data_IF_051766579631
#
_entry.id   IF_051766579631
#
_cell.length_a   1.000
_cell.length_b   1.000
_cell.length_c   1.000
_cell.angle_alpha   90.00
_cell.angle_beta   90.00
_cell.angle_gamma   90.00
#
_symmetry.space_group_name_H-M   'P 1'
#
loop_
_entity.id
_entity.type
_entity.pdbx_description
1 polymer ?
#
# COMPACT_ATOMS: atom_id res chain seq x y z
N UNK A 1 39.99 68.58 -30.04
CA UNK A 1 40.98 67.20 -30.96
C UNK A 1 41.08 66.36 -29.34
N UNK A 2 40.33 65.21 -29.25
CA UNK A 2 40.32 63.82 -29.95
C UNK A 2 39.23 63.49 -29.61
N UNK A 3 38.14 62.90 -30.33
CA UNK A 3 36.75 62.17 -29.71
C UNK A 3 37.08 61.09 -28.95
N UNK A 4 36.47 60.63 -28.06
CA UNK A 4 36.61 58.94 -27.54
C UNK A 4 35.14 58.73 -27.46
N UNK A 5 34.69 57.52 -28.26
CA UNK A 5 33.69 56.68 -28.78
C UNK A 5 32.73 56.36 -27.39
N UNK A 6 31.13 56.16 -27.44
CA UNK A 6 30.61 56.32 -27.11
C UNK A 6 29.75 54.52 -27.24
N UNK A 7 30.18 53.63 -26.44
CA UNK A 7 29.77 52.25 -26.69
C UNK A 7 29.65 51.62 -25.66
N UNK A 8 29.25 51.49 -24.70
CA UNK A 8 29.17 49.82 -23.74
C UNK A 8 28.15 50.20 -22.51
N UNK A 9 26.83 50.52 -23.08
CA UNK A 9 25.93 50.19 -22.49
C UNK A 9 24.80 48.92 -22.65
N UNK A 10 25.33 47.61 -22.22
CA UNK A 10 24.75 46.32 -22.88
C UNK A 10 24.11 46.28 -21.06
N UNK A 11 22.97 46.55 -21.23
CA UNK A 11 22.31 46.12 -20.22
C UNK A 11 21.57 44.45 -19.86
N UNK A 12 22.60 43.78 -19.04
CA UNK A 12 22.53 42.62 -18.30
C UNK A 12 20.95 42.30 -18.13
N UNK A 13 19.75 41.78 -18.97
CA UNK A 13 18.57 41.39 -17.96
C UNK A 13 19.50 40.19 -17.75
N UNK A 14 19.55 39.58 -16.65
CA UNK A 14 19.61 38.44 -16.50
C UNK A 14 18.30 38.14 -15.89
N UNK A 15 17.28 37.27 -16.52
CA UNK A 15 16.33 36.43 -16.58
C UNK A 15 16.88 35.18 -15.47
N UNK A 16 16.47 35.45 -14.59
CA UNK A 16 15.93 34.51 -12.87
C UNK A 16 15.08 33.51 -13.52
N UNK A 17 15.76 32.32 -13.71
CA UNK A 17 14.83 31.35 -13.93
C UNK A 17 14.98 30.62 -12.52
N UNK A 18 13.69 30.66 -12.21
CA UNK A 18 13.01 30.45 -10.74
C UNK A 18 12.56 28.63 -11.25
N UNK A 19 13.86 27.48 -10.58
CA UNK A 19 13.43 26.28 -10.74
C UNK A 19 12.86 25.93 -9.88
N UNK A 20 11.28 26.10 -10.17
CA UNK A 20 10.57 25.15 -9.25
C UNK A 20 10.71 23.76 -9.00
N UNK A 21 11.68 23.43 -8.10
CA UNK A 21 11.58 21.94 -8.36
C UNK A 21 10.53 21.30 -7.35
N UNK A 22 9.59 20.89 -8.40
CA UNK A 22 8.28 20.11 -7.88
C UNK A 22 8.73 19.01 -7.27
N UNK A 23 8.68 18.97 -6.55
CA UNK A 23 8.68 17.01 -5.73
C UNK A 23 8.12 16.39 -6.26
N UNK A 24 8.16 16.00 -7.40
CA UNK A 24 7.40 14.55 -8.16
C UNK A 24 7.74 13.29 -6.98
N UNK A 25 6.97 13.60 -6.67
CA UNK A 25 6.93 11.40 -5.79
C UNK A 25 7.38 10.66 -6.67
N UNK A 26 8.74 10.33 -7.11
CA UNK A 26 8.59 8.80 -7.91
C UNK A 26 7.45 8.17 -8.17
N UNK A 27 6.75 8.14 -9.10
CA UNK A 27 6.18 6.13 -9.07
C UNK A 27 7.00 5.31 -8.36
N UNK A 28 6.07 4.84 -7.74
CA UNK A 28 6.31 3.77 -6.88
C UNK A 28 5.78 2.46 -8.01
N UNK A 29 6.82 1.69 -7.92
CA UNK A 29 7.09 0.49 -9.27
C UNK A 29 5.36 0.13 -10.04
N UNK A 30 5.88 -0.50 -10.91
CA UNK A 30 4.17 -1.27 -11.63
C UNK A 30 3.44 -1.82 -10.79
N UNK A 31 2.19 -1.27 -11.22
CA UNK A 31 0.85 -1.90 -10.00
C UNK A 31 0.53 -3.42 -10.69
N UNK A 32 0.44 -4.07 -9.69
CA UNK A 32 0.11 -5.47 -10.35
C UNK A 32 -1.33 -5.76 -10.07
N UNK A 33 -1.95 -5.54 -8.84
CA UNK A 33 -3.45 -5.39 -9.00
C UNK A 33 -4.22 -4.22 -8.23
N UNK A 34 -5.04 -3.73 -8.57
CA UNK A 34 -5.80 -3.06 -8.26
C UNK A 34 -7.07 -3.24 -7.83
N UNK A 35 -7.66 -2.51 -6.83
CA UNK A 35 -9.34 -2.89 -6.35
C UNK A 35 -10.04 -2.33 -5.54
N UNK A 36 -10.44 -2.89 -4.59
CA UNK A 36 -11.15 -2.87 -2.87
C UNK A 36 -11.17 -3.23 -2.32
N UNK A 37 -10.16 -3.18 -0.98
CA UNK A 37 -9.87 -4.18 0.32
C UNK A 37 -11.08 -3.20 1.38
N UNK A 38 -11.47 -4.39 2.29
CA UNK A 38 -11.80 -4.22 3.54
C UNK A 38 -11.81 -5.47 4.75
N UNK A 39 -10.84 -4.28 5.86
CA UNK A 39 -11.22 -4.69 6.85
C UNK A 39 -11.74 -4.55 7.89
N UNK A 40 -12.45 -5.93 8.67
CA UNK A 40 -13.18 -5.63 9.99
C UNK A 40 -12.77 -6.66 10.99
N UNK A 41 -12.70 -6.14 12.21
CA UNK A 41 -12.10 -6.41 13.14
C UNK A 41 -13.30 -6.10 14.30
N UNK A 42 -13.84 -7.70 14.70
CA UNK A 42 -14.72 -7.53 15.73
C UNK A 42 -14.66 -7.34 16.85
N UNK A 43 -15.73 -6.58 17.78
CA UNK A 43 -16.10 -6.06 18.95
C UNK A 43 -15.15 -7.36 19.57
N UNK A 44 -13.97 -6.47 20.88
CA UNK A 44 -13.79 -7.51 21.89
C UNK A 44 -13.65 -7.00 23.17
N UNK A 45 -13.82 -7.08 24.46
CA UNK A 45 -14.15 -6.93 25.89
C UNK A 45 -15.07 -5.24 25.56
N UNK A 46 -14.52 -4.25 26.12
CA UNK A 46 -14.87 -2.87 25.88
C UNK A 46 -14.47 -1.95 24.53
N UNK A 47 -13.41 -2.88 23.64
CA UNK A 47 -13.52 -2.58 22.39
C UNK A 47 -14.61 -2.53 21.57
N UNK A 48 -15.20 -1.65 20.61
CA UNK A 48 -16.21 -1.30 19.31
C UNK A 48 -15.94 -2.28 18.22
N UNK A 49 -16.47 -2.70 17.84
CA UNK A 49 -16.32 -3.58 16.38
C UNK A 49 -15.84 -2.20 15.72
N UNK A 50 -14.72 -2.25 14.66
CA UNK A 50 -13.79 -1.50 13.49
C UNK A 50 -13.99 -2.19 11.81
N UNK A 51 -13.98 -1.40 11.22
CA UNK A 51 -14.24 -1.68 9.81
C UNK A 51 -13.67 -0.49 8.85
N UNK A 52 -12.75 -1.04 8.22
CA UNK A 52 -11.90 0.15 7.34
C UNK A 52 -11.71 -0.36 5.58
N UNK A 53 -12.24 0.59 5.25
CA UNK A 53 -12.08 0.74 3.53
C UNK A 53 -11.45 1.11 2.43
N UNK A 54 -10.79 0.84 1.34
CA UNK A 54 -10.37 2.27 0.77
C UNK A 54 -10.03 0.87 -0.63
N UNK A 55 -10.12 2.09 -1.99
CA UNK A 55 -9.29 1.49 -2.92
C UNK A 55 -7.89 1.27 -3.06
N UNK A 56 -7.10 0.29 -3.55
CA UNK A 56 -5.77 0.17 -3.45
C UNK A 56 -4.98 -0.53 -4.63
N UNK A 57 -3.93 0.12 -4.38
CA UNK A 57 -3.12 -0.50 -5.31
C UNK A 57 -1.54 -0.98 -5.22
N UNK A 58 -1.43 -2.15 -5.44
CA UNK A 58 -0.65 -3.29 -5.22
C UNK A 58 0.44 -3.67 -6.27
N UNK A 59 1.96 -3.36 -5.62
CA UNK A 59 2.67 -4.12 -6.69
C UNK A 59 4.07 -4.86 -6.22
N UNK A 60 4.35 -5.74 -6.85
CA UNK A 60 5.60 -6.15 -5.82
C UNK A 60 5.66 -7.62 -5.52
N UNK A 61 5.95 -8.26 -4.12
CA UNK A 61 6.35 -9.34 -3.97
C UNK A 61 6.64 -9.04 -2.23
N UNK A 62 6.96 -10.46 -1.66
CA UNK A 62 6.71 -9.81 0.16
C UNK A 62 8.20 -10.12 0.25
N UNK A 63 9.30 -9.24 -0.68
CA UNK A 63 10.59 -9.14 -0.21
C UNK A 63 11.20 -7.04 -1.18
N UNK A 64 9.78 -7.14 -1.86
CA UNK A 64 9.89 -5.78 -2.10
C UNK A 64 8.72 -5.44 -3.15
N UNK A 65 8.09 -3.82 -2.64
CA UNK A 65 7.18 -3.36 -3.10
C UNK A 65 6.60 -1.92 -2.75
N UNK A 66 5.14 -1.82 -3.13
CA UNK A 66 3.96 -1.01 -2.56
C UNK A 66 2.66 -1.14 -2.75
N UNK A 67 2.42 -0.30 -1.78
CA UNK A 67 0.42 -0.40 -1.24
C UNK A 67 0.36 1.12 -0.74
N UNK A 68 -0.40 1.23 -2.16
CA UNK A 68 -0.92 2.47 -2.02
C UNK A 68 -2.54 2.46 -1.60
N UNK A 69 -2.83 2.77 -0.42
CA UNK A 69 -4.26 3.22 -0.28
C UNK A 69 -5.15 4.64 -0.57
N UNK A 70 -6.34 4.44 -1.44
CA UNK A 70 -6.90 5.89 -2.17
C UNK A 70 -8.10 5.98 -1.61
N UNK A 71 -8.97 7.29 -1.20
CA UNK A 71 -9.55 7.50 -0.87
C UNK A 71 -10.89 7.57 -1.82
N UNK A 72 -12.36 7.63 -1.97
CA UNK A 72 -13.12 7.08 -3.02
C UNK A 72 -13.16 8.47 -4.04
N UNK A 73 -12.32 9.64 -3.66
CA UNK A 73 -11.67 10.48 -4.80
C UNK A 73 -10.77 10.23 -5.65
N UNK A 74 -10.13 8.96 -5.62
CA UNK A 74 -8.47 8.87 -6.45
C UNK A 74 -7.69 9.22 -5.03
N UNK A 75 -7.49 10.44 -4.50
CA UNK A 75 -6.18 10.50 -3.22
C UNK A 75 -5.74 9.91 -3.37
N UNK A 76 -4.54 9.45 -3.21
CA UNK A 76 -3.22 8.86 -2.27
C UNK A 76 -3.68 9.53 -0.74
N UNK A 77 -3.80 8.15 0.07
CA UNK A 77 -4.22 8.68 1.59
C UNK A 77 -3.19 7.57 2.62
N UNK A 78 -2.15 7.07 1.66
CA UNK A 78 -1.24 6.14 2.42
C UNK A 78 -0.60 5.77 1.29
N UNK A 79 0.95 5.86 1.43
CA UNK A 79 1.42 5.00 0.38
C UNK A 79 2.90 4.34 1.40
N UNK A 80 2.74 2.78 0.85
CA UNK A 80 3.55 2.02 2.21
C UNK A 80 4.37 1.22 0.55
N UNK A 81 6.02 1.56 1.20
CA UNK A 81 6.85 0.36 0.11
C UNK A 81 8.09 -0.08 1.20
N UNK A 82 8.26 -1.14 0.44
CA UNK A 82 9.18 -2.23 1.41
C UNK A 82 10.31 -2.54 0.21
N UNK A 83 11.25 -2.35 1.06
CA UNK A 83 12.60 -3.12 0.28
C UNK A 83 13.51 -4.14 1.39
N UNK A 84 13.44 -5.52 1.09
CA UNK A 84 14.20 -6.29 2.83
C UNK A 84 12.67 -6.05 3.72
N UNK A 85 14.16 -5.85 4.88
CA UNK A 85 13.44 -5.61 6.00
C UNK A 85 13.32 -3.83 6.33
N UNK A 86 13.05 -3.28 5.70
CA UNK A 86 12.73 -2.00 5.76
C UNK A 86 11.65 -1.21 5.23
N UNK A 87 10.41 -1.28 5.50
CA UNK A 87 9.34 -0.70 5.36
C UNK A 87 8.97 0.53 5.82
N UNK A 88 8.22 1.64 4.80
CA UNK A 88 8.13 2.88 5.00
C UNK A 88 6.70 3.66 4.46
N UNK A 89 6.35 3.99 5.38
CA UNK A 89 4.74 4.32 5.43
C UNK A 89 4.36 5.97 5.12
N UNK A 90 3.95 6.68 3.57
CA UNK A 90 3.91 7.87 3.95
C UNK A 90 2.20 8.15 3.85
N UNK A 91 2.10 9.41 5.13
CA UNK A 91 0.50 9.56 4.95
C UNK A 91 0.66 11.05 5.07
N UNK A 92 -0.54 11.72 5.41
CA UNK A 92 -0.69 13.29 5.22
C UNK A 92 -0.20 13.69 6.44
N UNK A 93 0.02 12.68 7.49
CA UNK A 93 1.13 12.75 9.05
C UNK A 93 2.71 12.93 8.67
N UNK A 94 2.91 12.63 7.46
CA UNK A 94 3.95 12.40 7.14
C UNK A 94 5.09 11.04 7.22
N UNK A 95 5.82 10.99 6.51
CA UNK A 95 6.52 9.25 6.95
C UNK A 95 6.92 8.83 7.74
N UNK A 96 6.60 7.59 8.43
CA UNK A 96 7.47 6.79 9.34
C UNK A 96 8.10 5.26 8.63
N UNK A 97 9.25 5.12 9.65
CA UNK A 97 9.40 3.95 8.84
C UNK A 97 9.25 2.80 10.20
N UNK A 98 9.32 1.54 9.53
CA UNK A 98 8.72 0.36 10.32
C UNK A 98 9.61 -0.98 10.10
N UNK A 99 9.76 -1.75 11.11
CA UNK A 99 10.88 -2.92 10.70
C UNK A 99 10.00 -4.04 10.20
N UNK A 100 8.83 -4.13 9.81
CA UNK A 100 8.35 -5.06 8.76
C UNK A 100 7.16 -4.84 8.17
N UNK A 101 6.25 -5.10 7.74
CA UNK A 101 4.87 -5.19 7.25
C UNK A 101 3.92 -5.41 8.20
N UNK A 102 4.19 -6.33 9.17
CA UNK A 102 3.25 -6.70 9.78
C UNK A 102 3.28 -6.06 11.11
N UNK A 103 4.43 -4.90 11.83
CA UNK A 103 4.56 -4.28 11.97
C UNK A 103 3.61 -2.65 11.85
N UNK A 104 3.85 -2.24 10.78
CA UNK A 104 3.06 -1.71 9.79
C UNK A 104 1.30 -2.13 9.77
N UNK A 105 1.19 -3.04 10.19
CA UNK A 105 -0.40 -3.28 10.04
C UNK A 105 -1.08 -3.16 11.75
N UNK A 106 0.07 -3.82 12.66
CA UNK A 106 -0.59 -3.89 13.94
C UNK A 106 -0.38 -2.14 14.17
N UNK A 107 0.36 -1.20 13.62
CA UNK A 107 0.17 0.01 14.31
C UNK A 107 -0.96 0.46 13.25
N UNK A 108 -1.18 0.30 12.43
CA UNK A 108 -1.86 1.00 11.76
C UNK A 108 -3.52 0.58 11.32
N UNK A 109 -3.09 -0.36 12.06
CA UNK A 109 -5.24 -1.24 12.28
C UNK A 109 -5.61 -1.96 13.31
N UNK A 110 -4.54 -1.99 14.24
CA UNK A 110 -4.33 -2.43 15.66
C UNK A 110 -4.27 -3.93 15.67
N UNK A 111 -3.84 -4.30 14.27
CA UNK A 111 -3.49 -5.79 14.67
C UNK A 111 -2.42 -6.35 12.92
N UNK A 112 -2.50 -7.28 13.23
CA UNK A 112 -1.15 -8.06 12.94
C UNK A 112 -1.79 -8.55 11.32
N UNK A 113 -2.09 -8.40 10.24
CA UNK A 113 -2.19 -8.73 9.20
C UNK A 113 -0.91 -9.18 8.43
N UNK A 114 -1.23 -10.49 8.06
CA UNK A 114 0.71 -10.91 6.96
C UNK A 114 0.25 -10.60 5.64
N UNK A 115 0.54 -8.53 5.75
CA UNK A 115 0.42 -8.25 4.40
C UNK A 115 1.12 -9.09 3.40
N UNK A 116 2.64 -9.37 3.56
CA UNK A 116 3.68 -10.11 2.98
C UNK A 116 2.83 -11.66 2.45
N UNK A 117 1.67 -12.38 3.20
CA UNK A 117 1.27 -13.17 2.18
C UNK A 117 -0.14 -12.75 1.40
N UNK A 118 -0.97 -11.58 1.77
CA UNK A 118 -1.52 -10.94 1.01
C UNK A 118 -1.29 -11.22 -0.68
N UNK A 119 -0.41 -10.58 -0.70
CA UNK A 119 0.30 -10.88 -2.08
C UNK A 119 -0.33 -11.97 -3.14
N UNK A 120 0.52 -13.31 -2.18
CA UNK A 120 0.32 -14.49 -2.78
C UNK A 120 -0.78 -15.19 -3.08
N UNK A 121 -1.75 -14.82 -1.92
CA UNK A 121 -3.54 -14.82 -1.54
C UNK A 121 -4.12 -14.51 -2.75
N UNK A 122 -3.75 -12.86 -3.17
CA UNK A 122 -3.98 -12.32 -4.03
C UNK A 122 -4.03 -13.04 -5.78
N UNK A 123 -3.11 -13.84 -5.69
CA UNK A 123 -2.50 -14.42 -7.11
C UNK A 123 -3.23 -16.28 -6.86
N UNK A 124 -4.20 -16.18 -5.73
CA UNK A 124 -5.00 -17.61 -5.08
C UNK A 124 -4.25 -19.07 -5.02
N UNK A 125 -2.76 -18.27 -4.57
CA UNK A 125 -2.06 -19.68 -3.55
C UNK A 125 -1.32 -18.99 -2.53
N UNK A 126 -1.30 -20.07 -1.54
CA UNK A 126 -0.73 -19.80 -0.37
C UNK A 126 0.58 -19.34 -0.71
N UNK A 127 0.83 -18.16 0.56
CA UNK A 127 2.12 -17.85 0.72
C UNK A 127 3.61 -19.08 0.94
N UNK A 128 4.82 -18.77 0.29
CA UNK A 128 6.31 -19.73 0.54
C UNK A 128 6.58 -19.70 1.64
N UNK A 129 6.19 -18.80 2.41
CA UNK A 129 7.15 -18.71 3.39
C UNK A 129 6.53 -19.54 5.29
N UNK A 130 5.34 -19.95 4.53
CA UNK A 130 4.68 -20.65 5.92
C UNK A 130 3.84 -21.81 5.37
N UNK A 131 3.62 -22.97 6.11
CA UNK A 131 3.21 -24.24 5.70
C UNK A 131 1.76 -23.74 5.37
N UNK A 132 0.49 -24.62 4.60
CA UNK A 132 -0.79 -24.37 4.61
C UNK A 132 -1.64 -25.29 4.73
N UNK A 133 -2.25 -26.01 5.19
CA UNK A 133 -3.39 -26.87 4.61
C UNK A 133 -4.72 -26.31 4.09
N UNK A 134 -4.81 -27.52 2.94
CA UNK A 134 -6.01 -27.26 2.05
C UNK A 134 -7.33 -27.47 2.07
N UNK A 135 -8.30 -26.42 2.17
CA UNK A 135 -9.09 -26.45 2.42
C UNK A 135 -10.47 -26.75 0.84
N UNK A 136 -11.71 -26.87 1.16
CA UNK A 136 -12.79 -27.07 -0.31
C UNK A 136 -12.54 -25.55 -1.00
N UNK A 137 -12.57 -24.71 -0.49
CA UNK A 137 -12.50 -23.13 -0.82
C UNK A 137 -11.34 -22.38 -0.87
N UNK A 138 -10.76 -23.02 -0.93
CA UNK A 138 -9.08 -22.35 -0.20
C UNK A 138 -8.00 -23.02 0.43
N UNK A 139 -7.74 -22.21 1.37
CA UNK A 139 -5.96 -22.70 2.35
C UNK A 139 -6.75 -22.01 3.99
N UNK A 140 -5.72 -22.72 4.48
CA UNK A 140 -5.84 -22.40 5.83
C UNK A 140 -4.23 -22.29 5.78
N UNK A 141 -3.99 -20.65 6.22
CA UNK A 141 -2.40 -20.40 6.43
C UNK A 141 -2.28 -19.08 7.51
N UNK A 142 -1.28 -19.46 8.19
CA UNK A 142 -0.69 -18.08 9.28
C UNK A 142 -1.93 -17.58 10.33
N UNK A 143 -3.23 -18.79 10.78
CA UNK A 143 -3.99 -18.79 11.09
C UNK A 143 -5.10 -18.07 10.56
N UNK A 144 -4.99 -18.33 9.23
CA UNK A 144 -6.03 -17.34 8.47
C UNK A 144 -6.77 -18.73 7.43
N UNK A 145 -8.32 -18.73 7.45
CA UNK A 145 -9.12 -19.03 6.86
C UNK A 145 -9.13 -18.50 5.50
N UNK A 146 -8.37 -18.90 4.29
CA UNK A 146 -8.92 -18.17 3.31
C UNK A 146 -9.29 -18.72 1.71
N UNK A 147 -10.38 -17.90 1.71
CA UNK A 147 -11.30 -18.24 0.46
C UNK A 147 -10.62 -17.50 -0.61
N UNK A 148 -10.56 -18.31 -1.96
CA UNK A 148 -10.29 -17.91 -3.44
C UNK A 148 -11.22 -18.59 -3.92
N UNK A 149 -12.40 -19.05 -3.94
CA UNK A 149 -13.53 -19.78 -4.81
C UNK A 149 -13.82 -18.95 -5.46
N UNK A 150 -14.00 -17.78 -5.08
CA UNK A 150 -14.54 -16.64 -6.42
C UNK A 150 -13.64 -15.84 -6.81
N UNK A 151 -12.49 -16.13 -6.78
CA UNK A 151 -10.98 -15.03 -7.05
C UNK A 151 -11.15 -15.05 -9.07
N UNK A 152 -11.41 -16.47 -9.35
CA UNK A 152 -11.51 -16.08 -10.86
C UNK A 152 -12.45 -15.88 -11.15
N UNK A 153 -13.61 -16.18 -11.03
CA UNK A 153 -14.85 -15.74 -11.34
C UNK A 153 -15.34 -13.96 -11.15
N UNK A 154 -15.06 -13.60 -10.00
CA UNK A 154 -15.82 -12.66 -9.47
C UNK A 154 -14.28 -11.35 -8.92
N UNK A 155 -13.08 -12.01 -9.01
CA UNK A 155 -12.14 -11.02 -8.40
C UNK A 155 -12.04 -11.10 -7.07
N UNK A 156 -12.39 -11.76 -6.21
CA UNK A 156 -13.04 -11.87 -4.74
C UNK A 156 -12.28 -12.70 -3.83
N UNK A 157 -11.74 -12.31 -3.09
CA UNK A 157 -10.84 -12.97 -1.98
C UNK A 157 -11.67 -12.75 -0.73
N UNK A 158 -11.65 -13.55 0.28
CA UNK A 158 -12.04 -13.08 1.69
C UNK A 158 -11.01 -14.35 2.30
N UNK A 159 -10.32 -13.55 3.15
CA UNK A 159 -9.44 -14.28 4.35
C UNK A 159 -10.21 -13.71 5.97
N UNK A 160 -10.21 -14.84 6.54
CA UNK A 160 -10.97 -14.99 7.84
C UNK A 160 -9.74 -15.33 9.20
N UNK A 161 -9.78 -14.66 9.99
CA UNK A 161 -8.76 -15.11 11.81
C UNK A 161 -9.96 -15.51 12.40
N UNK A 162 -10.45 -16.15 13.51
CA UNK A 162 -11.87 -16.32 14.06
C UNK A 162 -10.74 -16.10 15.48
N UNK A 163 -9.75 -16.44 15.83
CA UNK A 163 -8.59 -16.01 17.27
C UNK A 163 -9.10 -14.44 17.19
N UNK A 164 -9.82 -14.21 19.02
CA UNK A 164 -9.85 -13.30 18.89
C UNK A 164 -8.88 -11.74 19.34
N UNK A 165 -8.93 -10.82 18.80
CA UNK A 165 -10.38 -10.17 18.12
C UNK A 165 -10.27 -10.96 16.60
N UNK A 166 -11.49 -11.28 16.29
CA UNK A 166 -12.03 -11.91 15.48
C UNK A 166 -11.84 -10.60 13.91
N UNK A 167 -10.81 -11.48 12.95
CA UNK A 167 -10.89 -10.35 12.04
C UNK A 167 -10.91 -11.05 10.56
N UNK A 168 -11.98 -10.39 9.22
CA UNK A 168 -12.12 -10.57 8.36
C UNK A 168 -11.12 -9.71 7.49
N UNK A 169 -10.94 -10.01 6.47
CA UNK A 169 -10.43 -9.32 5.17
C UNK A 169 -11.05 -9.73 4.17
N UNK A 170 -11.15 -8.50 3.19
CA UNK A 170 -12.09 -8.63 1.44
C UNK A 170 -11.75 -7.75 1.07
N UNK A 171 -11.05 -8.58 0.09
CA UNK A 171 -10.42 -7.69 -1.08
C UNK A 171 -11.22 -8.13 -2.30
N UNK A 172 -11.30 -7.36 -3.45
CA UNK A 172 -12.07 -7.39 -4.54
C UNK A 172 -11.51 -6.66 -5.77
N UNK A 173 -10.87 -7.23 -6.76
CA UNK A 173 -9.64 -6.46 -7.61
C UNK A 173 -10.78 -5.86 -8.99
N UNK A 174 -10.30 -4.79 -9.57
CA UNK A 174 -10.31 -4.85 -10.75
C UNK A 174 -10.11 -5.43 -11.77
N UNK A 175 -10.69 -5.63 -12.88
CA UNK A 175 -10.70 -6.26 -13.97
C UNK A 175 -10.33 -5.66 -15.18
#
# INVERSE_FOLDING_TARGET
MTAAPAWLRRTLLGAGLCWLAGCATAPSGPVDYSGRLAVTVAAEGDRPAESHSAAFELGGDAHQGHLRLLSPLGTVVADATWEADHVRLETGDGPRDYPSLEALAEDTLGQAIPLGALLAWLQGRPWNGAPHEAEAQGFHQLGWSVDIHALKTEGALVARRDSPPAVTLRARLDR
#
